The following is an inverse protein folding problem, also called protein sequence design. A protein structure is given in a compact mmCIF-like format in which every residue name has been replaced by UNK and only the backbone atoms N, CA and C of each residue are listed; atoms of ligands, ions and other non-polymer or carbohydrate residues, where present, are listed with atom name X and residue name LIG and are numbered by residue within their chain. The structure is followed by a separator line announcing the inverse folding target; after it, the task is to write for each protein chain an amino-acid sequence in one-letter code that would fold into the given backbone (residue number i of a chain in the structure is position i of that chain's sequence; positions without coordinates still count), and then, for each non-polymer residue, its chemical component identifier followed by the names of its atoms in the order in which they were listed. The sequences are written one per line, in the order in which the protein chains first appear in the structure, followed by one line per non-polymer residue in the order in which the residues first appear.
data_IF_484884413946
#
_entry.id   IF_484884413946
#
_cell.length_a   1.000
_cell.length_b   1.000
_cell.length_c   1.000
_cell.angle_alpha   90.00
_cell.angle_beta   90.00
_cell.angle_gamma   90.00
#
_symmetry.space_group_name_H-M   'P 1'
#
loop_
_entity.id
_entity.type
_entity.pdbx_description
1 polymer ?
#
# COMPACT_ATOMS: atom_id res chain seq x y z
N UNK A 1 -9.74 -6.61 14.10
CA UNK A 1 -8.89 -6.21 14.55
C UNK A 1 -8.55 -4.66 14.81
N UNK A 2 -8.38 -3.93 15.42
CA UNK A 2 -7.89 -2.68 15.56
C UNK A 2 -5.97 -2.05 15.15
N UNK A 3 -5.41 -2.31 14.38
CA UNK A 3 -3.70 -2.35 14.00
C UNK A 3 -3.69 -0.83 14.38
N UNK A 4 -4.35 0.39 13.66
CA UNK A 4 -4.15 1.69 14.01
C UNK A 4 -4.13 1.98 15.53
N UNK A 5 -4.62 1.62 16.41
CA UNK A 5 -4.90 1.70 17.84
C UNK A 5 -3.62 1.31 18.68
N UNK A 6 -3.34 -0.11 18.36
CA UNK A 6 -1.98 -0.59 19.12
C UNK A 6 -0.95 0.14 18.47
N UNK A 7 -0.65 0.10 17.22
CA UNK A 7 0.71 1.46 16.70
C UNK A 7 0.78 2.63 17.22
N UNK A 8 -0.95 3.63 17.09
CA UNK A 8 -1.21 4.54 17.79
C UNK A 8 -1.04 4.71 19.56
N UNK A 9 -1.15 3.57 20.30
CA UNK A 9 -0.41 3.32 21.49
C UNK A 9 1.33 3.60 21.79
N UNK A 10 1.67 2.54 20.81
CA UNK A 10 3.55 2.13 20.81
C UNK A 10 3.79 3.71 20.47
N UNK A 11 3.85 4.66 19.53
CA UNK A 11 4.07 6.17 19.07
C UNK A 11 3.65 6.67 20.53
N UNK A 12 2.83 6.68 21.29
CA UNK A 12 2.87 7.48 22.66
C UNK A 12 3.43 6.98 23.50
N UNK A 13 4.52 5.91 23.75
CA UNK A 13 4.72 5.19 24.46
C UNK A 13 5.88 5.82 24.35
N UNK A 14 6.16 5.77 23.32
CA UNK A 14 8.01 6.48 22.96
C UNK A 14 8.18 7.37 22.69
N UNK A 15 7.09 8.21 23.30
CA UNK A 15 6.99 9.89 23.86
C UNK A 15 6.45 11.13 22.49
N UNK A 16 5.84 10.29 21.53
CA UNK A 16 5.06 10.77 20.44
C UNK A 16 3.99 11.73 21.40
N UNK A 17 3.57 12.90 20.84
CA UNK A 17 2.27 13.57 21.41
C UNK A 17 1.35 13.37 19.94
N UNK A 18 0.08 12.86 20.12
CA UNK A 18 -0.84 13.45 19.00
C UNK A 18 -1.05 14.62 18.27
N UNK A 19 -1.29 14.96 17.58
CA UNK A 19 -1.72 15.98 16.83
C UNK A 19 -2.83 16.00 16.01
N UNK A 20 -3.67 16.56 16.79
CA UNK A 20 -5.24 16.26 15.90
C UNK A 20 -5.01 17.22 15.03
N UNK A 21 -5.64 17.67 14.07
CA UNK A 21 -6.53 18.63 12.97
C UNK A 21 -7.52 19.37 13.72
N UNK A 22 -8.07 19.88 12.88
CA UNK A 22 -9.04 21.21 13.37
C UNK A 22 -10.43 20.16 13.07
N UNK A 23 -10.79 18.95 13.13
CA UNK A 23 -11.82 18.35 12.73
C UNK A 23 -11.73 16.78 13.89
N UNK A 24 -10.60 16.42 14.60
CA UNK A 24 -10.26 15.45 15.43
C UNK A 24 -10.35 15.72 16.51
N UNK A 25 -10.74 14.58 17.50
CA UNK A 25 -10.59 15.00 18.44
C UNK A 25 -10.03 14.48 19.18
N UNK A 26 -9.05 15.55 20.45
CA UNK A 26 -8.10 15.85 20.73
C UNK A 26 -7.44 14.49 21.52
N UNK A 27 -8.17 13.28 21.99
CA UNK A 27 -8.15 12.22 22.55
C UNK A 27 -7.58 11.56 21.35
N UNK A 28 -6.44 11.15 20.76
CA UNK A 28 -6.29 10.11 20.03
C UNK A 28 -6.91 8.97 19.78
N UNK A 29 -7.85 8.24 21.21
CA UNK A 29 -8.18 7.25 21.30
C UNK A 29 -9.83 6.80 20.73
N UNK A 30 -10.06 8.44 20.95
CA UNK A 30 -11.24 9.03 20.36
C UNK A 30 -11.31 9.20 18.90
N UNK A 31 -10.53 9.59 18.69
CA UNK A 31 -10.09 10.43 16.99
C UNK A 31 -10.08 9.08 16.62
N UNK A 32 -9.31 7.83 16.85
CA UNK A 32 -8.85 6.65 15.72
C UNK A 32 -10.11 5.45 16.02
N UNK A 33 -11.62 5.86 16.87
CA UNK A 33 -12.48 5.24 17.01
C UNK A 33 -13.55 5.56 16.36
N UNK A 34 -13.62 6.65 16.11
CA UNK A 34 -14.34 7.81 15.04
C UNK A 34 -15.34 6.73 13.67
N UNK A 35 -16.43 6.77 13.86
CA UNK A 35 -17.05 5.93 12.93
C UNK A 35 -16.39 6.53 11.50
N UNK A 36 -16.50 6.99 11.18
CA UNK A 36 -16.11 7.84 9.60
C UNK A 36 -14.27 7.07 9.20
N UNK A 37 -13.78 7.01 10.78
CA UNK A 37 -12.56 6.47 9.94
C UNK A 37 -12.61 4.83 9.81
N UNK A 38 -13.41 4.35 11.03
CA UNK A 38 -13.97 3.10 11.21
C UNK A 38 -14.22 2.10 10.31
N UNK A 39 -15.57 2.73 9.80
CA UNK A 39 -16.40 2.29 8.56
C UNK A 39 -15.53 2.79 7.41
N UNK A 40 -14.38 3.27 7.11
CA UNK A 40 -13.61 3.30 5.91
C UNK A 40 -14.78 4.70 5.18
N UNK A 41 -15.57 4.66 5.39
CA UNK A 41 -16.77 5.90 4.18
C UNK A 41 -16.66 7.14 4.05
N UNK A 42 -15.56 7.83 4.83
CA UNK A 42 -15.38 8.79 4.66
C UNK A 42 -13.82 9.28 4.04
N UNK A 43 -14.14 9.69 3.14
CA UNK A 43 -12.43 10.50 1.97
C UNK A 43 -11.85 11.59 3.09
N UNK A 44 -10.39 11.01 3.72
CA UNK A 44 -9.97 12.03 4.36
C UNK A 44 -9.63 12.93 3.28
N UNK A 45 -10.30 14.67 3.02
CA UNK A 45 -10.08 15.63 2.12
C UNK A 45 -9.99 14.80 0.90
N UNK A 46 -9.06 15.67 0.44
CA UNK A 46 -8.96 15.12 -1.33
C UNK A 46 -8.32 13.63 -1.38
N UNK A 47 -7.77 13.47 -0.89
CA UNK A 47 -7.31 12.36 -1.04
C UNK A 47 -7.83 10.75 -1.10
N UNK A 48 -7.25 9.78 -2.16
CA UNK A 48 -8.25 8.66 -2.61
C UNK A 48 -7.92 7.67 -1.84
N UNK A 49 -8.33 7.08 -1.34
CA UNK A 49 -8.01 5.62 -0.57
C UNK A 49 -7.86 5.93 0.76
N UNK A 50 -7.56 7.20 1.43
CA UNK A 50 -7.35 7.11 2.73
C UNK A 50 -8.86 7.40 4.02
N UNK A 51 -9.30 6.96 4.67
CA UNK A 51 -10.01 7.24 5.58
C UNK A 51 -9.75 7.96 6.87
N UNK A 52 -8.20 7.88 7.17
CA UNK A 52 -7.63 8.69 8.23
C UNK A 52 -7.07 9.10 8.13
N UNK A 53 -5.94 10.07 8.72
CA UNK A 53 -4.51 10.63 9.35
C UNK A 53 -4.43 11.01 10.93
N UNK A 54 -3.30 10.48 11.54
CA UNK A 54 -3.58 10.39 12.56
C UNK A 54 -2.05 11.01 12.93
N UNK A 55 -1.63 12.25 13.33
CA UNK A 55 -0.22 12.72 13.20
C UNK A 55 0.42 13.08 14.50
N UNK A 56 1.34 12.18 14.56
CA UNK A 56 1.89 12.40 15.55
C UNK A 56 3.73 12.61 15.48
N UNK A 57 3.88 13.79 17.01
CA UNK A 57 4.65 14.43 16.71
C UNK A 57 5.81 14.22 18.06
N UNK A 58 7.45 14.58 18.16
CA UNK A 58 8.28 14.25 18.62
C UNK A 58 9.29 15.40 18.56
N UNK A 59 9.74 16.25 19.54
CA UNK A 59 10.82 16.99 19.43
C UNK A 59 12.38 15.54 19.93
N UNK A 60 13.02 15.97 18.26
CA UNK A 60 14.00 15.18 18.03
C UNK A 60 15.40 15.40 19.00
N UNK A 61 16.28 14.75 18.69
CA UNK A 61 17.72 15.19 19.80
C UNK A 61 18.78 16.39 19.79
N UNK A 62 18.24 17.17 17.87
CA UNK A 62 18.88 18.35 17.57
C UNK A 62 17.79 19.21 17.63
N UNK A 63 16.86 19.50 18.19
CA UNK A 63 15.93 20.30 18.53
C UNK A 63 14.30 19.71 17.18
N UNK A 64 15.33 19.33 16.21
CA UNK A 64 14.21 19.30 15.08
C UNK A 64 12.77 18.63 15.73
N UNK A 65 11.61 18.89 14.42
CA UNK A 65 10.30 17.84 15.37
C UNK A 65 10.23 17.08 14.22
N UNK A 66 10.26 15.76 15.03
CA UNK A 66 10.01 14.57 14.52
C UNK A 66 8.67 14.19 14.00
N UNK A 67 8.11 13.14 13.18
CA UNK A 67 6.81 13.38 12.80
C UNK A 67 6.47 12.00 12.22
N UNK A 68 5.44 11.52 12.78
CA UNK A 68 4.99 10.18 12.23
C UNK A 68 3.46 10.34 11.72
N UNK A 69 3.12 9.85 10.94
CA UNK A 69 1.90 9.53 10.41
C UNK A 69 0.92 8.15 10.21
N UNK A 70 -0.01 7.71 10.82
CA UNK A 70 -0.85 7.33 10.76
C UNK A 70 -2.27 6.77 9.90
N UNK A 71 -1.82 6.37 8.61
CA UNK A 71 -2.89 6.43 7.78
C UNK A 71 -3.91 5.33 7.28
N UNK A 72 -4.56 5.40 7.59
CA UNK A 72 -5.96 4.46 7.82
C UNK A 72 -6.37 4.04 6.21
N UNK A 73 -6.40 2.62 5.02
CA UNK A 73 -6.57 2.84 3.95
C UNK A 73 -7.82 2.13 4.16
N UNK A 74 -8.48 2.80 3.03
CA UNK A 74 -10.07 2.19 2.48
C UNK A 74 -10.06 0.84 2.49
N UNK A 75 -9.30 0.34 1.46
CA UNK A 75 -8.92 -0.76 0.84
C UNK A 75 -8.06 -1.43 1.04
N UNK A 76 -6.66 -0.97 0.31
CA UNK A 76 -5.27 -1.52 0.56
C UNK A 76 -4.29 -0.26 0.65
N UNK A 77 -3.17 -0.55 1.80
CA UNK A 77 -2.20 0.10 1.96
C UNK A 77 -1.18 0.38 0.59
N UNK A 78 -1.49 -0.76 -0.49
CA UNK A 78 -0.59 0.01 -1.43
C UNK A 78 -1.04 0.59 -2.52
N UNK A 79 -2.55 0.67 -2.22
CA UNK A 79 -3.11 1.59 -3.27
C UNK A 79 -3.19 3.03 -2.87
N UNK A 80 -3.19 3.36 -1.51
CA UNK A 80 -2.37 4.40 -0.88
C UNK A 80 -1.48 4.96 -1.23
N UNK A 81 0.20 4.26 -1.32
CA UNK A 81 0.98 4.24 -2.05
C UNK A 81 1.06 4.81 -3.41
N UNK A 82 0.16 3.99 -4.12
CA UNK A 82 0.08 4.44 -5.39
C UNK A 82 -0.75 5.75 -6.12
N UNK A 83 -1.10 6.08 -5.05
CA UNK A 83 -1.98 7.46 -5.09
C UNK A 83 -1.09 8.52 -4.28
N UNK A 84 -0.15 8.38 -4.37
CA UNK A 84 1.28 9.47 -3.50
C UNK A 84 1.06 10.24 -4.99
N UNK A 85 1.28 11.62 -5.24
CA UNK A 85 1.68 12.40 -6.46
C UNK A 85 2.73 12.63 -7.37
N UNK A 86 3.56 11.54 -6.70
CA UNK A 86 4.80 11.43 -7.41
C UNK A 86 5.50 9.85 -7.35
N UNK A 87 6.34 9.63 -7.70
CA UNK A 87 6.98 8.29 -7.45
C UNK A 87 8.27 8.16 -6.43
N UNK A 88 8.94 9.39 -6.51
CA UNK A 88 10.04 9.79 -5.12
C UNK A 88 9.52 9.16 -3.47
N UNK A 89 7.90 9.17 -3.34
CA UNK A 89 7.58 8.71 -1.88
C UNK A 89 6.76 7.54 -2.10
N UNK A 90 6.82 6.42 -3.33
CA UNK A 90 6.78 4.94 -3.43
C UNK A 90 7.86 4.23 -3.45
N UNK A 91 8.20 4.08 -1.89
CA UNK A 91 8.89 3.22 -1.52
C UNK A 91 8.15 2.65 0.31
N UNK A 92 8.28 1.36 0.10
CA UNK A 92 7.93 0.22 1.16
C UNK A 92 8.50 0.08 2.07
N UNK A 93 8.30 0.07 3.46
CA UNK A 93 9.14 -0.98 4.07
C UNK A 93 8.14 -1.56 4.78
N UNK A 94 8.35 -3.10 4.96
CA UNK A 94 7.41 -4.03 5.47
C UNK A 94 7.99 -5.02 6.97
N UNK A 95 7.11 -5.60 7.01
CA UNK A 95 8.17 -6.36 8.37
C UNK A 95 9.35 -7.47 7.94
N UNK A 96 9.42 -7.53 6.63
CA UNK A 96 10.54 -8.57 6.39
C UNK A 96 11.36 -7.97 5.05
N UNK A 97 10.87 -6.72 4.45
CA UNK A 97 11.43 -6.22 3.55
C UNK A 97 11.95 -4.77 3.28
N UNK A 98 12.19 -4.24 2.39
CA UNK A 98 12.12 -2.90 1.85
C UNK A 98 11.79 -2.82 0.11
N UNK A 99 11.51 -2.30 -0.20
CA UNK A 99 11.29 -1.98 -1.48
C UNK A 99 11.31 -0.85 -1.97
N UNK A 100 11.82 -0.31 -3.37
CA UNK A 100 11.80 0.73 -4.39
C UNK A 100 11.37 0.06 -5.27
N UNK A 101 10.06 0.91 -5.76
CA UNK A 101 9.46 0.42 -7.14
C UNK A 101 10.42 1.00 -8.20
N UNK A 102 10.91 2.08 -8.20
CA UNK A 102 11.57 2.65 -9.25
C UNK A 102 13.16 3.39 -9.13
N UNK A 103 13.81 2.48 -8.36
CA UNK A 103 15.33 2.86 -7.96
C UNK A 103 16.27 3.61 -8.80
N UNK A 104 16.80 3.01 -9.85
CA UNK A 104 17.06 3.73 -10.75
C UNK A 104 16.81 4.98 -11.01
N UNK A 105 15.32 5.67 -11.08
CA UNK A 105 15.18 6.57 -11.33
C UNK A 105 15.07 7.76 -9.87
N UNK A 106 14.66 7.00 -8.92
CA UNK A 106 14.25 7.88 -7.62
C UNK A 106 15.33 7.97 -6.81
N UNK A 107 16.26 7.21 -6.47
CA UNK A 107 17.34 7.04 -5.73
C UNK A 107 18.69 7.49 -6.80
N UNK A 108 19.17 6.73 -8.09
CA UNK A 108 20.14 7.00 -8.27
C UNK A 108 20.19 8.43 -9.43
N UNK A 109 19.24 8.41 -10.10
CA UNK A 109 19.01 9.56 -10.95
C UNK A 109 18.49 10.85 -10.40
N UNK A 110 17.72 10.88 -9.45
CA UNK A 110 17.23 11.86 -8.56
C UNK A 110 15.99 11.95 -9.37
N UNK A 111 14.95 11.37 -10.15
CA UNK A 111 13.89 11.73 -10.96
C UNK A 111 12.60 11.08 -10.31
N UNK A 112 11.84 12.30 -10.41
CA UNK A 112 10.34 11.61 -10.25
C UNK A 112 9.52 12.39 -10.86
N UNK A 113 8.22 11.13 -11.62
CA UNK A 113 7.08 11.28 -12.41
C UNK A 113 6.16 12.29 -11.30
N UNK A 114 5.79 12.76 -11.83
CA UNK A 114 4.52 13.21 -10.94
C UNK A 114 3.01 12.25 -11.96
N UNK A 115 2.69 12.12 -10.47
CA UNK A 115 1.35 10.89 -10.84
C UNK A 115 -0.08 11.33 -10.10
N UNK A 116 -0.36 12.59 -10.42
CA UNK A 116 -1.72 13.00 -10.03
C UNK A 116 -2.42 14.14 -10.97
N UNK A 117 -3.71 13.98 -11.22
CA UNK A 117 -4.90 14.35 -11.93
C UNK A 117 -5.43 15.59 -10.94
N UNK A 118 -4.37 15.85 -10.39
CA UNK A 118 -4.67 17.45 -9.31
C UNK A 118 -3.69 18.76 -10.70
N UNK A 119 -3.77 19.82 -10.16
CA UNK A 119 -3.66 21.32 -10.60
C UNK A 119 -3.78 22.34 -9.57
N UNK A 120 -3.13 23.28 -9.97
CA UNK A 120 -2.99 24.45 -8.94
C UNK A 120 -1.91 24.87 -8.43
N UNK A 121 -1.33 26.01 -7.38
CA UNK A 121 -0.30 26.60 -7.26
C UNK A 121 -0.19 25.35 -5.91
N UNK A 122 -0.91 25.05 -5.18
CA UNK A 122 -0.97 24.15 -4.13
C UNK A 122 0.02 22.99 -4.26
N UNK A 123 -0.17 22.37 -5.66
CA UNK A 123 0.46 20.96 -5.81
C UNK A 123 1.83 21.35 -5.87
N UNK A 124 2.63 22.69 -6.57
CA UNK A 124 3.42 23.39 -6.75
C UNK A 124 4.16 23.45 -5.21
N UNK A 125 3.58 24.06 -4.58
CA UNK A 125 4.22 24.00 -3.69
C UNK A 125 4.50 22.45 -2.27
N UNK A 126 3.78 21.22 -3.28
CA UNK A 126 3.81 19.89 -2.57
C UNK A 126 5.51 19.54 -3.51
N UNK A 127 5.60 20.34 -4.52
CA UNK A 127 6.46 19.48 -5.40
C UNK A 127 7.95 20.17 -5.16
N UNK A 128 8.15 21.84 -4.77
CA UNK A 128 9.20 22.71 -4.30
C UNK A 128 9.56 21.81 -3.54
N UNK A 129 9.03 21.40 -2.11
CA UNK A 129 9.64 20.38 -1.21
C UNK A 129 10.63 19.26 -1.79
N UNK A 130 10.45 18.30 -2.92
CA UNK A 130 10.81 17.53 -3.34
C UNK A 130 12.09 17.92 -4.13
N UNK A 131 11.90 19.23 -4.78
CA UNK A 131 12.81 19.81 -5.63
C UNK A 131 14.26 20.39 -4.92
N UNK A 132 13.86 21.02 -3.77
CA UNK A 132 14.62 21.34 -2.34
C UNK A 132 15.23 20.24 -2.07
N UNK A 133 14.83 19.12 -2.11
CA UNK A 133 15.72 17.96 -1.70
C UNK A 133 16.56 17.22 -2.32
N UNK A 134 16.69 17.93 -3.80
CA UNK A 134 17.77 17.43 -5.35
C UNK A 134 16.19 16.56 -6.19
N UNK A 135 14.94 16.61 -6.27
CA UNK A 135 14.05 15.64 -7.54
C UNK A 135 14.07 16.11 -8.55
N UNK A 136 13.87 16.40 -9.51
CA UNK A 136 14.05 16.33 -10.86
C UNK A 136 12.23 16.20 -10.87
N UNK A 137 11.67 17.18 -11.10
CA UNK A 137 10.03 16.65 -11.07
C UNK A 137 9.65 16.19 -12.60
N UNK A 138 9.15 15.30 -12.69
CA UNK A 138 8.71 14.95 -14.37
C UNK A 138 7.21 15.27 -14.27
N UNK A 139 6.60 16.12 -15.30
CA UNK A 139 5.50 16.37 -15.27
C UNK A 139 5.09 16.46 -16.54
N UNK A 140 5.97 16.38 -17.69
CA UNK A 140 5.48 16.19 -18.78
C UNK A 140 6.47 14.84 -19.44
N UNK A 141 5.73 13.84 -19.56
CA UNK A 141 6.04 12.87 -20.66
C UNK A 141 5.51 12.80 -21.99
N UNK A 142 5.99 13.94 -22.67
CA UNK A 142 5.67 14.28 -24.00
C UNK A 142 6.83 13.69 -24.80
N UNK A 143 6.94 12.76 -25.77
CA UNK A 143 7.73 11.98 -26.45
C UNK A 143 7.35 10.58 -25.88
N UNK A 144 7.71 9.58 -26.65
CA UNK A 144 7.50 8.65 -26.25
C UNK A 144 8.27 7.73 -25.53
N UNK A 145 9.28 8.49 -25.28
CA UNK A 145 10.58 8.37 -24.20
C UNK A 145 9.98 8.61 -22.90
N UNK A 146 9.07 8.02 -22.54
CA UNK A 146 9.19 7.91 -20.74
C UNK A 146 10.62 7.80 -20.23
N UNK A 147 11.54 8.22 -19.84
CA UNK A 147 12.83 8.02 -19.08
C UNK A 147 12.75 6.68 -18.95
N UNK A 148 14.08 5.90 -19.50
CA UNK A 148 14.09 3.98 -19.43
C UNK A 148 13.88 3.99 -18.09
N UNK A 149 13.85 4.64 -17.13
CA UNK A 149 13.56 3.90 -15.40
C UNK A 149 11.74 3.73 -15.50
N UNK A 150 11.06 4.23 -16.06
CA UNK A 150 9.48 4.35 -15.94
C UNK A 150 8.96 4.07 -17.01
N UNK A 151 8.77 2.61 -17.38
CA UNK A 151 8.32 2.10 -18.27
C UNK A 151 6.84 1.72 -18.20
N UNK A 152 6.19 1.29 -19.21
CA UNK A 152 4.41 1.50 -19.25
C UNK A 152 4.19 0.08 -19.39
N UNK A 153 5.09 -1.13 -19.47
CA UNK A 153 4.91 -2.17 -19.46
C UNK A 153 4.57 -2.67 -18.02
N UNK A 154 3.28 -3.91 -17.73
CA UNK A 154 2.78 -3.87 -16.57
C UNK A 154 4.47 -4.88 -15.58
N UNK A 155 4.05 -4.12 -14.50
CA UNK A 155 5.24 -4.50 -13.31
C UNK A 155 4.41 -5.20 -12.27
N UNK A 156 5.70 -5.57 -11.40
CA UNK A 156 4.99 -6.39 -10.03
C UNK A 156 5.78 -6.08 -8.56
N UNK A 157 5.86 -6.22 -7.72
CA UNK A 157 6.53 -5.72 -6.42
C UNK A 157 7.65 -7.04 -6.47
N UNK A 158 8.96 -7.01 -6.45
CA UNK A 158 9.93 -7.98 -6.86
C UNK A 158 10.55 -8.01 -8.73
N UNK A 159 9.73 -7.53 -9.04
CA UNK A 159 10.17 -7.65 -10.58
C UNK A 159 11.65 -7.07 -10.44
N UNK A 160 12.56 -7.44 -12.56
CA UNK A 160 13.41 -6.87 -12.14
C UNK A 160 13.93 -5.48 -12.19
N UNK A 161 12.94 -4.62 -11.92
CA UNK A 161 13.14 -3.48 -11.96
C UNK A 161 12.76 -2.59 -10.68
N UNK A 162 12.37 -3.31 -9.86
CA UNK A 162 12.16 -3.21 -8.36
C UNK A 162 13.57 -3.42 -7.63
N UNK A 163 14.22 -2.66 -6.60
CA UNK A 163 15.09 -3.07 -5.47
C UNK A 163 13.99 -3.28 -4.41
N UNK A 164 14.39 -4.34 -4.09
CA UNK A 164 13.87 -5.00 -2.61
C UNK A 164 14.66 -5.87 -1.86
N UNK A 165 15.02 -5.41 -1.08
CA UNK A 165 15.74 -5.40 0.22
C UNK A 165 15.53 -6.38 1.05
N UNK A 166 15.72 -7.51 1.61
CA UNK A 166 16.19 -7.91 2.72
C UNK A 166 16.00 -7.58 3.99
N UNK A 167 15.01 -7.71 4.93
CA UNK A 167 15.57 -6.68 6.21
C UNK A 167 15.94 -7.97 7.04
N UNK A 168 16.97 -7.90 7.65
CA UNK A 168 17.01 -9.16 9.09
C UNK A 168 16.47 -8.50 10.24
N UNK A 169 15.02 -9.35 9.89
CA UNK A 169 14.55 -9.38 11.13
C UNK A 169 14.55 -10.65 11.96
N UNK A 170 14.84 -11.03 12.90
CA UNK A 170 15.11 -12.01 13.37
C UNK A 170 13.20 -13.04 14.33
N UNK A 171 12.82 -13.60 12.90
CA UNK A 171 11.59 -14.16 12.95
C UNK A 171 11.73 -15.24 13.68
N UNK A 172 12.37 -15.34 15.07
CA UNK A 172 12.59 -16.71 15.84
C UNK A 172 11.04 -16.65 16.28
N UNK A 173 10.14 -16.32 15.96
CA UNK A 173 8.50 -16.57 15.90
C UNK A 173 8.28 -16.39 14.69
N UNK A 174 7.74 -17.59 13.85
CA UNK A 174 6.85 -17.47 13.03
C UNK A 174 5.70 -16.36 13.07
N UNK A 175 5.09 -15.78 11.71
CA UNK A 175 4.13 -14.99 11.87
C UNK A 175 2.72 -16.11 12.00
N UNK A 176 2.50 -15.20 13.29
CA UNK A 176 0.94 -16.52 14.04
C UNK A 176 0.18 -15.99 12.49
N UNK A 177 -0.88 -17.39 12.21
CA UNK A 177 -1.44 -17.55 11.10
C UNK A 177 -2.87 -16.45 11.71
N UNK A 178 -3.48 -16.16 10.64
CA UNK A 178 -4.54 -15.54 10.96
C UNK A 178 -5.60 -16.10 11.81
N UNK A 179 -5.63 -16.96 11.55
CA UNK A 179 -6.32 -17.72 12.61
C UNK A 179 -6.23 -19.66 12.51
N UNK A 180 -6.21 -20.42 13.28
CA UNK A 180 -5.92 -21.68 13.59
C UNK A 180 -5.97 -22.37 12.28
N UNK A 181 -7.26 -21.90 11.70
CA UNK A 181 -7.33 -22.89 9.92
C UNK A 181 -6.96 -22.24 8.56
N UNK A 182 -5.91 -21.60 9.02
CA UNK A 182 -5.55 -20.78 7.75
C UNK A 182 -3.89 -20.88 7.91
N UNK A 183 -3.37 -21.19 6.65
CA UNK A 183 -2.23 -21.28 6.65
C UNK A 183 -0.93 -20.04 6.90
N UNK A 184 -0.01 -20.52 7.66
CA UNK A 184 0.87 -19.29 8.38
C UNK A 184 1.41 -18.50 6.44
N UNK A 185 1.24 -17.33 6.93
CA UNK A 185 1.76 -16.14 5.46
C UNK A 185 3.21 -16.49 5.79
N UNK A 186 3.97 -17.09 4.51
CA UNK A 186 5.24 -17.00 4.38
C UNK A 186 6.19 -15.82 3.48
N UNK A 187 5.34 -15.06 2.56
CA UNK A 187 5.84 -14.15 2.05
C UNK A 187 5.34 -12.64 2.36
N UNK A 188 5.76 -11.30 2.50
CA UNK A 188 5.05 -10.10 2.26
C UNK A 188 3.69 -10.01 1.83
N UNK A 189 2.54 -10.19 2.17
CA UNK A 189 0.98 -10.04 1.25
C UNK A 189 1.35 -8.94 -0.27
N UNK A 190 2.61 -7.63 -0.09
CA UNK A 190 2.21 -6.95 -0.72
C UNK A 190 3.29 -7.31 -2.25
N UNK A 191 3.90 -8.70 -2.09
CA UNK A 191 4.66 -9.02 -2.72
C UNK A 191 3.59 -9.66 -4.25
N UNK A 192 2.82 -9.57 -4.39
CA UNK A 192 1.90 -9.96 -5.40
C UNK A 192 1.62 -8.67 -6.13
N UNK A 193 1.85 -7.30 -5.71
CA UNK A 193 1.19 -6.54 -6.09
C UNK A 193 1.72 -6.00 -7.71
N UNK A 194 0.75 -5.64 -8.63
CA UNK A 194 1.19 -5.73 -10.07
C UNK A 194 0.26 -4.33 -10.50
N UNK A 195 0.66 -3.58 -10.94
CA UNK A 195 0.44 -2.29 -11.94
C UNK A 195 1.10 -1.72 -13.58
N UNK A 196 0.62 -1.27 -14.24
CA UNK A 196 1.17 -0.93 -15.67
C UNK A 196 0.82 0.41 -14.80
N UNK A 197 2.11 1.19 -15.42
CA UNK A 197 1.83 2.98 -15.65
C UNK A 197 1.83 3.41 -16.86
N UNK A 198 0.19 4.64 -16.69
CA UNK A 198 -0.23 5.10 -17.65
C UNK A 198 0.27 6.34 -17.88
N UNK A 199 0.90 6.67 -18.91
CA UNK A 199 1.47 8.31 -19.52
C UNK A 199 -0.35 9.03 -19.60
N UNK A 200 -0.04 10.04 -19.08
CA UNK A 200 -1.48 11.37 -19.40
C UNK A 200 -1.02 11.74 -20.52
N UNK A 201 -2.22 11.20 -21.24
CA UNK A 201 -2.40 11.78 -23.07
C UNK A 201 -1.96 13.72 -23.25
N UNK A 202 -1.53 14.51 -22.18
CA UNK A 202 -1.67 15.35 -21.92
C UNK A 202 0.14 16.15 -21.46
N UNK A 203 0.47 15.06 -21.41
CA UNK A 203 1.82 15.58 -21.01
C UNK A 203 1.68 15.88 -19.35
N UNK A 204 1.40 14.83 -18.30
CA UNK A 204 0.54 15.50 -17.24
C UNK A 204 1.01 14.28 -16.03
N UNK A 205 2.20 13.69 -16.25
CA UNK A 205 3.19 12.66 -15.83
C UNK A 205 2.34 10.81 -16.19
N UNK A 206 2.26 10.38 -15.28
CA UNK A 206 1.90 9.13 -15.22
C UNK A 206 1.00 8.59 -14.28
N UNK A 207 -0.44 7.73 -14.28
CA UNK A 207 -1.09 7.11 -13.22
C UNK A 207 -0.85 5.49 -13.19
N UNK A 208 -0.72 5.19 -11.87
CA UNK A 208 -0.39 3.79 -11.80
C UNK A 208 -2.29 3.13 -11.96
N UNK A 209 -1.95 2.00 -12.94
CA UNK A 209 -3.45 1.37 -13.06
C UNK A 209 -3.23 -0.31 -12.54
N UNK A 210 -4.15 -0.32 -11.41
CA UNK A 210 -4.63 -1.49 -10.97
C UNK A 210 -6.11 -1.92 -10.80
N UNK A 211 -6.32 -3.10 -10.48
CA UNK A 211 -7.30 -3.66 -9.83
C UNK A 211 -7.42 -4.24 -8.55
N UNK A 212 -8.60 -4.08 -8.01
CA UNK A 212 -8.72 -4.78 -6.30
C UNK A 212 -9.51 -6.32 -6.62
N UNK A 213 -8.57 -7.18 -6.33
CA UNK A 213 -8.92 -8.37 -5.73
C UNK A 213 -9.63 -8.45 -4.46
N UNK A 214 -10.22 -8.81 -4.26
CA UNK A 214 -11.23 -9.22 -2.96
C UNK A 214 -12.49 -10.36 -3.01
N UNK A 215 -11.87 -11.38 -1.88
CA UNK A 215 -12.61 -12.50 -1.33
C UNK A 215 -13.08 -12.55 -0.22
N UNK A 216 -14.18 -13.16 0.28
CA UNK A 216 -14.45 -13.57 1.62
C UNK A 216 -13.52 -14.34 1.71
N UNK A 217 -12.58 -15.25 1.02
CA UNK A 217 -11.88 -16.59 0.95
C UNK A 217 -10.07 -15.81 1.42
N UNK A 218 -9.99 -14.52 1.11
CA UNK A 218 -8.55 -13.34 1.35
C UNK A 218 -9.05 -12.78 2.57
N UNK A 219 -8.10 -12.91 3.15
CA UNK A 219 -7.49 -11.62 4.33
C UNK A 219 -6.84 -10.84 4.67
N UNK A 220 -6.52 -10.47 3.33
CA UNK A 220 -5.92 -9.18 2.70
C UNK A 220 -6.94 -8.79 0.98
N UNK A 221 -6.89 -7.37 1.22
CA UNK A 221 -7.40 -7.12 -0.05
C UNK A 221 -6.12 -6.94 -0.96
N UNK A 222 -6.42 -7.55 -1.79
CA UNK A 222 -4.71 -7.17 -3.20
C UNK A 222 -5.17 -6.47 -3.75
N UNK A 223 -3.97 -5.92 -5.06
CA UNK A 223 -4.40 -4.63 -5.96
C UNK A 223 -3.63 -5.65 -7.00
N UNK A 224 -4.22 -5.87 -8.58
CA UNK A 224 -3.62 -6.68 -9.71
C UNK A 224 -3.65 -5.82 -10.43
N UNK A 225 -2.37 -5.75 -11.89
CA UNK A 225 -2.85 -5.41 -13.07
C UNK A 225 -3.67 -6.33 -14.05
N UNK A 226 -3.80 -7.49 -14.01
CA UNK A 226 -3.55 -8.21 -14.95
C UNK A 226 -6.07 -8.81 -14.61
N UNK A 227 -6.61 -8.58 -14.73
CA UNK A 227 -8.25 -9.16 -14.16
C UNK A 227 -8.13 -10.31 -14.94
N UNK A 228 -7.06 -10.59 -16.41
CA UNK A 228 -7.59 -11.68 -16.46
C UNK A 228 -6.93 -13.33 -16.08
N UNK A 229 -5.83 -12.78 -15.30
CA UNK A 229 -5.01 -13.84 -13.99
C UNK A 229 -6.15 -13.85 -13.02
N UNK A 230 -7.08 -13.26 -12.78
CA UNK A 230 -8.16 -13.92 -11.69
C UNK A 230 -9.15 -14.69 -12.38
N UNK A 231 -9.51 -14.36 -13.50
CA UNK A 231 -10.43 -15.30 -14.21
C UNK A 231 -9.84 -16.97 -14.58
N UNK A 232 -8.20 -17.15 -14.50
CA UNK A 232 -7.84 -18.00 -14.82
C UNK A 232 -8.46 -19.15 -14.02
N UNK A 233 -8.81 -20.23 -14.21
CA UNK A 233 -9.18 -21.30 -13.52
C UNK A 233 -8.63 -21.95 -12.25
N UNK A 234 -6.96 -21.86 -12.07
CA UNK A 234 -6.60 -22.25 -10.60
C UNK A 234 -7.01 -21.05 -9.62
N UNK A 235 -7.01 -19.99 -9.88
CA UNK A 235 -7.28 -18.95 -8.91
C UNK A 235 -9.02 -19.03 -9.22
N UNK A 236 -9.77 -19.11 -9.74
CA UNK A 236 -10.86 -19.22 -9.53
C UNK A 236 -11.67 -20.40 -9.11
N UNK A 237 -10.85 -22.02 -9.51
CA UNK A 237 -11.18 -22.97 -8.18
C UNK A 237 -10.68 -22.76 -6.81
N UNK A 238 -9.41 -22.51 -6.85
CA UNK A 238 -9.01 -22.09 -5.36
C UNK A 238 -10.24 -21.34 -4.30
N UNK A 239 -10.48 -20.56 -4.96
CA UNK A 239 -11.41 -19.24 -4.36
C UNK A 239 -12.64 -19.93 -4.08
N UNK A 240 -13.21 -20.92 -5.09
CA UNK A 240 -14.78 -21.52 -4.80
C UNK A 240 -14.26 -22.77 -3.99
N UNK A 241 -13.33 -23.42 -4.12
CA UNK A 241 -12.82 -24.67 -3.53
C UNK A 241 -13.14 -24.39 -1.82
N UNK A 242 -12.43 -22.82 -1.44
CA UNK A 242 -12.04 -22.56 -0.15
C UNK A 242 -13.63 -22.33 0.34
N UNK A 243 -14.58 -21.66 -0.43
CA UNK A 243 -16.23 -20.98 -0.07
C UNK A 243 -16.76 -22.31 0.27
N UNK A 244 -16.42 -23.51 -0.62
CA UNK A 244 -17.56 -24.61 0.01
C UNK A 244 -16.85 -25.23 1.27
N UNK A 245 -15.43 -25.16 1.66
CA UNK A 245 -14.69 -25.71 2.68
C UNK A 245 -15.83 -25.04 4.03
N UNK A 246 -15.88 -23.77 3.56
CA UNK A 246 -16.47 -22.73 4.58
C UNK A 246 -17.89 -22.46 4.64
N UNK A 247 -18.27 -23.40 4.39
CA UNK A 247 -20.21 -23.52 4.46
C UNK A 247 -20.69 -24.65 5.80
N UNK A 248 -19.87 -23.99 6.64
CA UNK A 248 -20.47 -24.75 8.09
C UNK A 248 -22.11 -23.48 8.57
N UNK A 249 -23.26 -24.45 8.65
CA UNK A 249 -24.02 -23.24 8.89
C UNK A 249 -24.45 -23.28 10.64
N UNK A 250 -24.69 -22.19 10.98
CA UNK A 250 -24.84 -21.55 12.33
C UNK A 250 -23.80 -21.32 13.09
N UNK A 251 -23.15 -20.19 12.87
CA UNK A 251 -22.69 -18.93 13.64
C UNK A 251 -22.94 -17.67 13.09
N UNK A 252 -23.58 -16.96 13.35
CA UNK A 252 -23.21 -15.58 13.18
C UNK A 252 -22.61 -14.63 13.75
N UNK A 253 -21.71 -15.02 14.69
CA UNK A 253 -20.41 -14.45 15.22
C UNK A 253 -19.09 -15.04 15.21
N UNK A 254 -18.02 -14.17 14.68
CA UNK A 254 -16.39 -14.28 14.71
C UNK A 254 -16.31 -14.89 13.32
N UNK A 255 -15.45 -14.24 13.13
CA UNK A 255 -13.80 -13.68 12.21
C UNK A 255 -13.37 -15.12 11.80
N UNK A 256 -13.31 -15.82 13.57
CA UNK A 256 -12.06 -16.91 13.51
C UNK A 256 -12.27 -18.23 13.05
N UNK A 257 -13.53 -18.65 12.65
CA UNK A 257 -13.92 -19.77 12.09
C UNK A 257 -13.68 -20.15 10.46
N UNK A 258 -13.17 -18.55 9.75
CA UNK A 258 -13.25 -18.81 8.47
C UNK A 258 -11.51 -19.47 7.81
N UNK A 259 -11.42 -20.24 6.87
CA UNK A 259 -10.07 -20.51 6.19
C UNK A 259 -9.58 -19.81 5.26
N UNK A 260 -8.91 -18.77 5.54
CA UNK A 260 -8.36 -17.77 4.68
C UNK A 260 -7.17 -18.77 3.96
N UNK A 261 -7.07 -18.49 2.08
CA UNK A 261 -6.21 -18.75 1.15
C UNK A 261 -5.27 -18.21 0.65
N UNK A 262 -4.51 -16.92 1.40
CA UNK A 262 -4.08 -15.60 0.88
C UNK A 262 -2.67 -17.05 0.69
N UNK A 263 -2.14 -17.15 1.22
CA UNK A 263 -0.41 -17.92 0.93
C UNK A 263 -0.13 -18.75 -0.28
N UNK A 264 -1.94 -19.39 -0.76
CA UNK A 264 -1.46 -19.68 -1.74
C UNK A 264 -2.50 -19.30 -2.91
N UNK A 265 -3.36 -18.39 -2.74
CA UNK A 265 -3.07 -17.51 -4.14
C UNK A 265 -2.41 -16.75 -4.22
N UNK A 266 -1.16 -16.34 -3.27
CA UNK A 266 -0.03 -15.56 -3.27
C UNK A 266 0.41 -16.66 -4.12
N UNK A 267 1.09 -17.91 -3.67
CA UNK A 267 1.83 -18.81 -4.58
C UNK A 267 1.33 -18.98 -5.83
N UNK A 268 -0.10 -18.80 -6.59
CA UNK A 268 -0.45 -18.93 -7.96
C UNK A 268 0.01 -18.03 -8.38
N UNK A 269 -0.43 -16.71 -7.81
CA UNK A 269 0.10 -15.24 -8.81
C UNK A 269 1.22 -15.16 -9.33
N UNK A 270 2.71 -15.56 -7.77
CA UNK A 270 3.77 -15.36 -8.60
C UNK A 270 4.27 -16.56 -9.39
N UNK A 271 3.54 -17.95 -9.69
CA UNK A 271 3.56 -18.51 -10.56
C UNK A 271 3.32 -18.58 -11.79
N UNK A 272 2.19 -17.47 -11.74
CA UNK A 272 1.48 -17.10 -13.02
C UNK A 272 2.73 -16.07 -13.82
N UNK A 273 3.49 -14.91 -13.11
CA UNK A 273 3.80 -14.50 -13.34
C UNK A 273 5.31 -14.51 -14.07
N UNK A 274 5.88 -15.87 -13.10
CA UNK A 274 6.96 -16.45 -13.71
C UNK A 274 6.80 -16.89 -15.19
N UNK A 275 5.90 -17.33 -15.52
CA UNK A 275 5.74 -17.77 -16.77
C UNK A 275 5.43 -16.71 -17.52
N UNK A 276 4.77 -15.69 -17.46
CA UNK A 276 4.20 -15.00 -17.89
C UNK A 276 5.21 -13.53 -18.72
N UNK A 277 6.55 -13.88 -17.93
CA UNK A 277 7.18 -12.52 -18.02
C UNK A 277 8.87 -12.59 -17.65
#
# INVERSE_FOLDING_TARGET
MAWRLTVGRYLLEQGYRFAPNSIQHPNFEVAVSDRRVVTATARYGNLKGIAGVFTFKKEGADGEELKVQIMVAVRSTIEVIFRFHSTCVMNVITFNRAYCLYPRATLEERLSLVCTDRRGDELEVVFDKYRERGWSMLSSCTGWTIEPSFTDIPRWIDDGHTWSIPLQYDFSQPITPVNPHSASITRDPISITSWTLIPERRGRGGTMRFYHVKSSQLFYPYIMECVEMIDTPPITTLLQAAAHANVCPESHTQTDDYRYVDERFMQLCNDYYRVMF
#
